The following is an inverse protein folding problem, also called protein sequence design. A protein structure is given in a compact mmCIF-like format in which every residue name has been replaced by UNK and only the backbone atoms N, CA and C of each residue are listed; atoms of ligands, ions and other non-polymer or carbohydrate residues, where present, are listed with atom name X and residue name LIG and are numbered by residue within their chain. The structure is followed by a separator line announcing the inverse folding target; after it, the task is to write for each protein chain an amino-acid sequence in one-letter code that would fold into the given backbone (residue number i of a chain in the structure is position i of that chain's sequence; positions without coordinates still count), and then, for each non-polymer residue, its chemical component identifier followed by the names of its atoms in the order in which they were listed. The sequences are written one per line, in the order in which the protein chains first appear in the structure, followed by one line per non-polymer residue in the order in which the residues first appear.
data_IF_887694234845
#
_entry.id   IF_887694234845
#
_cell.length_a   1.000
_cell.length_b   1.000
_cell.length_c   1.000
_cell.angle_alpha   90.00
_cell.angle_beta   90.00
_cell.angle_gamma   90.00
#
_symmetry.space_group_name_H-M   'P 1'
#
loop_
_entity.id
_entity.type
_entity.pdbx_description
1 polymer ?
#
# COMPACT_ATOMS: atom_id res chain seq x y z
N UNK A 1 -1.09 23.70 -26.36
CA UNK A 1 -0.96 22.18 -26.63
C UNK A 1 -2.45 21.76 -25.35
N UNK A 2 -3.36 21.94 -25.52
CA UNK A 2 -4.49 21.85 -24.68
C UNK A 2 -5.07 20.50 -24.57
N UNK A 3 -4.94 19.99 -25.11
CA UNK A 3 -5.04 18.18 -25.54
C UNK A 3 -4.33 17.64 -24.45
N UNK A 4 -3.09 17.74 -24.97
CA UNK A 4 -1.48 17.19 -23.93
C UNK A 4 -2.20 17.59 -22.16
N UNK A 5 -2.73 18.53 -22.18
CA UNK A 5 -3.08 18.88 -20.72
C UNK A 5 -4.26 18.44 -20.16
N UNK A 6 -5.48 18.29 -20.81
CA UNK A 6 -6.55 17.51 -20.61
C UNK A 6 -6.35 16.10 -20.74
N UNK A 7 -5.37 15.79 -21.52
CA UNK A 7 -5.12 14.17 -21.38
C UNK A 7 -4.15 13.47 -19.93
N UNK A 8 -3.23 14.75 -19.36
CA UNK A 8 -2.80 14.23 -17.83
C UNK A 8 -3.44 14.58 -17.24
N UNK A 9 -4.36 15.42 -17.15
CA UNK A 9 -5.36 15.45 -15.97
C UNK A 9 -6.18 14.18 -15.76
N UNK A 10 -6.78 13.51 -16.71
CA UNK A 10 -7.60 12.51 -17.40
C UNK A 10 -6.88 11.50 -16.50
N UNK A 11 -5.79 11.44 -16.73
CA UNK A 11 -4.81 9.99 -16.25
C UNK A 11 -4.41 10.15 -15.26
N UNK A 12 -4.14 11.56 -14.49
CA UNK A 12 -4.32 11.34 -12.93
C UNK A 12 -5.12 10.98 -12.14
N UNK A 13 -6.46 11.81 -12.91
CA UNK A 13 -7.83 11.56 -12.19
C UNK A 13 -8.23 10.05 -12.56
N UNK A 14 -7.99 9.12 -13.40
CA UNK A 14 -8.34 7.79 -13.73
C UNK A 14 -7.38 6.84 -12.09
N UNK A 15 -5.86 7.11 -12.60
CA UNK A 15 -4.90 6.92 -11.54
C UNK A 15 -5.43 6.86 -9.97
N UNK A 16 -6.18 7.90 -9.86
CA UNK A 16 -6.61 8.34 -8.02
C UNK A 16 -7.82 7.64 -7.80
N UNK A 17 -8.78 7.91 -8.94
CA UNK A 17 -10.39 6.70 -9.08
C UNK A 17 -9.70 5.36 -9.15
N UNK A 18 -8.82 4.57 -9.21
CA UNK A 18 -8.61 3.72 -9.60
C UNK A 18 -7.97 2.49 -8.46
N UNK A 19 -7.18 4.09 -7.67
CA UNK A 19 -6.49 2.94 -6.30
C UNK A 19 -7.62 2.69 -5.24
N UNK A 20 -7.61 1.36 -5.43
CA UNK A 20 -8.27 1.16 -4.60
C UNK A 20 -7.97 0.63 -3.34
N UNK A 21 -8.45 1.49 -2.09
CA UNK A 21 -8.17 1.58 -0.68
C UNK A 21 -9.08 0.55 -0.26
N UNK A 22 -8.25 -0.17 0.85
CA UNK A 22 -8.98 -1.03 1.88
C UNK A 22 -9.87 -0.93 2.80
N UNK A 23 -10.95 -1.52 2.79
CA UNK A 23 -11.88 -0.99 3.51
C UNK A 23 -11.03 -1.51 5.30
N UNK A 24 -11.38 -0.30 6.13
CA UNK A 24 -10.99 0.13 7.50
C UNK A 24 -11.75 0.30 8.55
N UNK A 25 -11.98 -0.57 9.92
CA UNK A 25 -12.79 -0.09 11.00
C UNK A 25 -12.83 1.47 11.33
N UNK A 26 -14.12 2.31 11.64
CA UNK A 26 -13.77 3.31 12.48
C UNK A 26 -13.30 3.39 13.59
N UNK A 27 -12.90 4.73 13.73
CA UNK A 27 -12.82 4.56 15.40
C UNK A 27 -11.67 4.28 15.64
N UNK A 28 -10.80 3.96 14.97
CA UNK A 28 -9.04 3.59 15.59
C UNK A 28 -8.35 4.60 16.46
N UNK A 29 -8.83 4.54 17.80
CA UNK A 29 -7.40 5.19 18.61
C UNK A 29 -6.42 4.98 18.84
N UNK A 30 -5.61 6.09 18.99
CA UNK A 30 -3.85 5.87 18.76
C UNK A 30 -3.11 5.92 17.15
N UNK A 31 -4.09 5.95 16.61
CA UNK A 31 -3.54 5.76 14.84
C UNK A 31 -2.59 6.25 14.49
N UNK A 32 -2.89 8.25 14.75
CA UNK A 32 -1.86 8.92 14.14
C UNK A 32 -0.94 8.97 15.01
N UNK A 33 -0.79 8.87 15.91
CA UNK A 33 0.67 8.03 16.04
C UNK A 33 1.70 7.43 15.97
N UNK A 34 1.09 5.99 15.38
CA UNK A 34 1.32 4.89 14.76
C UNK A 34 1.80 5.39 13.47
N UNK A 35 0.83 5.95 12.49
CA UNK A 35 1.27 6.81 11.54
C UNK A 35 2.34 7.63 11.13
N UNK A 36 2.84 8.88 12.12
CA UNK A 36 3.59 9.86 12.48
C UNK A 36 4.73 8.97 12.62
N UNK A 37 4.83 7.46 13.64
CA UNK A 37 5.91 7.06 13.46
C UNK A 37 6.57 6.30 12.12
N UNK A 38 5.89 5.68 11.25
CA UNK A 38 5.73 5.12 10.03
C UNK A 38 6.28 6.25 8.77
N UNK A 39 5.76 7.24 8.86
CA UNK A 39 6.02 8.19 7.92
C UNK A 39 7.20 8.50 8.35
N UNK A 40 8.26 8.53 9.47
CA UNK A 40 9.42 9.03 9.91
C UNK A 40 10.15 8.07 9.19
N UNK A 41 9.88 7.05 9.75
CA UNK A 41 10.76 5.62 9.11
C UNK A 41 11.05 5.47 7.61
N UNK A 42 9.72 5.82 6.98
CA UNK A 42 9.91 5.53 5.39
C UNK A 42 10.34 6.47 5.03
N UNK A 43 10.39 8.29 5.42
CA UNK A 43 11.21 8.83 4.73
C UNK A 43 10.69 9.34 3.53
N UNK A 44 9.94 9.50 3.04
CA UNK A 44 9.25 9.55 1.52
C UNK A 44 10.35 10.36 0.55
N UNK A 45 11.47 11.29 1.03
CA UNK A 45 12.40 12.18 0.28
C UNK A 45 13.63 11.26 -0.07
N UNK A 46 13.37 9.88 0.82
CA UNK A 46 14.77 9.29 0.21
C UNK A 46 14.69 8.15 -0.86
N UNK A 47 16.18 8.65 -1.56
CA UNK A 47 15.32 7.50 -2.91
C UNK A 47 15.80 6.07 -3.22
N UNK A 48 15.87 5.93 -2.08
CA UNK A 48 16.28 4.35 -1.70
C UNK A 48 15.03 3.22 -1.60
N UNK A 49 15.26 1.40 -0.82
CA UNK A 49 14.64 1.00 -0.94
C UNK A 49 14.35 0.88 0.72
N UNK A 50 13.14 0.63 1.23
CA UNK A 50 13.16 0.86 2.55
C UNK A 50 12.18 -0.70 2.80
N UNK A 51 12.22 -1.07 3.88
CA UNK A 51 11.73 -2.36 4.37
C UNK A 51 11.29 -2.29 6.05
N UNK A 52 10.25 -2.12 6.52
CA UNK A 52 9.77 -1.84 7.45
C UNK A 52 9.09 -3.07 7.97
N UNK A 53 8.99 -3.64 9.26
CA UNK A 53 8.32 -4.72 10.04
C UNK A 53 7.62 -3.92 11.14
N UNK A 54 6.68 -4.45 11.21
CA UNK A 54 6.01 -3.95 12.23
C UNK A 54 5.58 -5.79 13.09
N UNK A 55 6.11 -5.77 14.40
CA UNK A 55 6.49 -7.03 15.11
C UNK A 55 5.22 -6.69 16.60
N UNK A 56 4.69 -7.89 17.09
CA UNK A 56 4.30 -7.34 18.63
C UNK A 56 3.03 -8.51 18.81
N UNK A 57 2.38 -8.75 20.10
CA UNK A 57 1.68 -9.28 20.04
C UNK A 57 0.59 -10.08 19.57
N UNK A 58 0.00 -11.22 19.22
CA UNK A 58 -0.95 -11.19 18.85
C UNK A 58 -2.35 -10.35 19.16
N UNK A 59 -3.43 -9.83 18.03
CA UNK A 59 -4.46 -9.11 18.18
C UNK A 59 -4.49 -7.71 18.42
N UNK A 60 -3.04 -6.49 18.36
CA UNK A 60 -2.43 -5.54 18.62
C UNK A 60 -2.88 -5.20 17.67
N UNK A 61 -3.59 -5.52 16.60
CA UNK A 61 -3.82 -4.50 16.00
C UNK A 61 -2.30 -4.05 14.61
N UNK A 62 -1.74 -5.21 14.34
CA UNK A 62 -0.65 -4.47 13.37
C UNK A 62 -0.49 -4.71 11.66
N UNK A 63 -1.62 -5.44 11.46
CA UNK A 63 -2.24 -5.31 10.05
C UNK A 63 -3.12 -4.30 9.88
N UNK A 64 -3.72 -3.95 11.24
CA UNK A 64 -3.96 -2.59 10.49
C UNK A 64 -3.64 -1.60 10.46
N UNK A 65 -2.85 -1.41 11.64
CA UNK A 65 -1.67 -0.18 11.06
C UNK A 65 -1.18 -0.28 9.48
N UNK A 66 -0.48 -1.60 9.56
CA UNK A 66 -0.12 -1.54 8.18
C UNK A 66 -0.89 -1.48 6.84
N UNK A 67 -2.42 -1.98 6.95
CA UNK A 67 -3.21 -1.48 6.12
C UNK A 67 -3.85 0.32 5.96
N UNK A 68 -3.75 0.91 7.22
CA UNK A 68 -3.85 2.20 7.11
C UNK A 68 -2.82 2.97 6.34
N UNK A 69 -1.50 2.84 7.20
CA UNK A 69 -0.66 3.29 6.32
C UNK A 69 -0.68 3.10 4.87
N UNK A 70 -1.15 1.88 4.18
CA UNK A 70 -1.07 1.48 3.04
C UNK A 70 -1.98 2.76 2.27
N UNK A 71 -3.34 2.32 2.96
CA UNK A 71 -4.24 3.12 2.44
C UNK A 71 -3.66 5.09 2.52
N UNK A 72 -2.92 5.67 3.18
CA UNK A 72 -2.77 6.69 3.19
C UNK A 72 -1.51 7.03 2.15
N UNK A 73 -1.06 6.09 1.86
CA UNK A 73 0.53 6.37 0.77
C UNK A 73 -0.22 5.66 -0.88
N UNK A 74 -1.39 5.67 -0.87
CA UNK A 74 -2.05 5.38 -2.10
C UNK A 74 -1.70 5.77 -2.67
N UNK A 75 -1.45 7.69 -3.06
CA UNK A 75 -1.69 8.94 -3.02
C UNK A 75 -0.57 9.07 -3.83
N UNK A 76 0.42 8.89 -2.77
CA UNK A 76 1.38 9.21 -2.65
C UNK A 76 2.93 8.35 -3.77
N UNK A 77 2.02 7.07 -4.22
CA UNK A 77 3.36 6.70 -5.53
C UNK A 77 2.16 6.18 -6.89
N UNK A 78 3.07 6.17 -7.27
CA UNK A 78 2.56 5.77 -9.00
C UNK A 78 1.88 4.57 -8.88
N UNK A 79 2.54 3.31 -8.05
CA UNK A 79 2.36 2.09 -8.43
C UNK A 79 2.25 1.41 -7.03
N UNK A 80 1.22 0.79 -6.53
CA UNK A 80 1.39 0.04 -5.23
C UNK A 80 0.39 -1.33 -5.56
N UNK A 81 1.10 -1.72 -4.51
CA UNK A 81 0.62 -3.63 -4.51
C UNK A 81 0.02 -3.81 -2.75
N UNK A 82 -0.83 -4.23 -2.61
CA UNK A 82 -1.25 -4.82 -1.32
C UNK A 82 -1.26 -6.14 -1.06
N UNK A 83 -0.80 -7.02 -0.72
CA UNK A 83 -0.86 -8.55 -0.47
C UNK A 83 -1.00 -8.91 0.77
N UNK A 84 -2.19 -9.61 0.85
CA UNK A 84 -2.57 -10.22 2.72
C UNK A 84 -2.25 -11.71 2.37
N UNK A 85 -2.44 -12.61 3.55
CA UNK A 85 -2.51 -13.90 3.82
C UNK A 85 -1.77 -14.03 3.20
N UNK A 86 0.06 -13.52 3.69
CA UNK A 86 1.12 -14.21 2.38
C UNK A 86 0.91 -15.60 2.81
N UNK A 87 1.04 -15.49 4.15
CA UNK A 87 1.10 -17.08 4.81
C UNK A 87 0.67 -18.11 4.16
N UNK A 88 -0.64 -18.08 4.46
CA UNK A 88 -1.60 -18.96 3.70
C UNK A 88 -1.93 -18.84 2.64
N UNK A 89 -1.24 -17.91 1.13
CA UNK A 89 -1.14 -18.42 0.25
C UNK A 89 -0.03 -18.90 -0.47
N UNK A 90 1.21 -18.39 0.19
CA UNK A 90 2.40 -19.07 -0.14
C UNK A 90 2.34 -20.23 -0.08
N UNK A 91 1.68 -21.05 1.04
CA UNK A 91 1.42 -22.85 1.30
C UNK A 91 0.41 -23.50 0.37
N UNK A 92 -0.33 -22.35 -0.55
CA UNK A 92 -0.77 -23.07 -2.10
C UNK A 92 -0.04 -23.68 -2.60
N UNK A 93 -0.90 -24.65 -4.10
CA UNK A 93 -0.04 -25.47 -5.03
C UNK A 93 0.66 -23.73 -5.65
N UNK A 94 1.65 -23.81 -5.95
CA UNK A 94 1.99 -22.43 -6.57
C UNK A 94 2.08 -21.09 -6.20
N UNK A 95 1.71 -21.37 -4.69
CA UNK A 95 1.82 -19.94 -3.86
C UNK A 95 2.42 -18.78 -4.49
N UNK A 96 4.09 -18.96 -4.10
CA UNK A 96 4.73 -18.37 -4.38
C UNK A 96 4.66 -17.28 -5.78
N UNK A 97 4.69 -18.08 -6.62
CA UNK A 97 4.75 -17.50 -8.10
C UNK A 97 3.67 -17.43 -8.25
N UNK A 98 2.33 -17.53 -7.91
CA UNK A 98 1.07 -16.57 -7.47
C UNK A 98 1.09 -15.55 -6.99
N UNK A 99 1.85 -15.39 -5.94
CA UNK A 99 2.11 -13.94 -5.05
C UNK A 99 3.05 -13.02 -5.91
N UNK A 100 4.34 -13.19 -6.55
CA UNK A 100 5.34 -13.02 -7.49
C UNK A 100 4.39 -12.37 -8.60
N UNK A 101 3.72 -13.15 -9.38
CA UNK A 101 2.57 -12.47 -10.43
C UNK A 101 1.95 -11.26 -10.15
N UNK A 102 1.01 -11.67 -8.99
CA UNK A 102 0.52 -10.66 -8.43
C UNK A 102 1.06 -9.17 -8.40
N UNK A 103 2.10 -9.27 -7.65
CA UNK A 103 3.23 -8.37 -6.88
C UNK A 103 3.39 -7.59 -8.40
N UNK A 104 4.13 -8.19 -9.65
CA UNK A 104 4.24 -7.66 -10.73
C UNK A 104 3.09 -6.94 -11.68
N UNK A 105 2.37 -7.67 -11.68
CA UNK A 105 1.06 -7.14 -12.07
C UNK A 105 0.48 -5.82 -11.65
N UNK A 106 0.65 -5.74 -9.88
CA UNK A 106 -0.18 -4.43 -9.56
C UNK A 106 0.89 -3.56 -9.63
N UNK A 107 2.24 -3.59 -10.00
CA UNK A 107 3.34 -2.54 -10.01
C UNK A 107 3.82 -2.48 -10.95
N UNK A 108 3.57 -3.37 -12.30
CA UNK A 108 3.80 -2.79 -13.60
C UNK A 108 3.00 -2.76 -14.80
N UNK A 109 2.06 -2.10 -14.75
CA UNK A 109 1.52 -1.91 -15.75
C UNK A 109 1.71 -1.18 -17.36
#
# INVERSE_FOLDING_TARGET
NEAHLIQNIVEQISRTLNKNARPITEHLVGMDSHIGKMYRLLDLTAKEVKMIGIVGMGGVGKTTIATVVYNKLLSDFEDCSFISNVRENFKQHNGGVALQQKLIKDILK
#
